data_IF_601895853323
#
_entry.id   IF_601895853323
#
_cell.length_a   1.000
_cell.length_b   1.000
_cell.length_c   1.000
_cell.angle_alpha   90.00
_cell.angle_beta   90.00
_cell.angle_gamma   90.00
#
_symmetry.space_group_name_H-M   'P 1'
#
loop_
_entity.id
_entity.type
_entity.pdbx_description
1 polymer ?
#
# COMPACT_ATOMS: atom_id res chain seq x y z
N UNK A 1 -4.37 -14.83 1.11
CA UNK A 1 -6.26 -13.75 0.63
C UNK A 1 -6.25 -13.52 -0.19
N UNK A 2 -7.45 -14.09 -1.52
CA UNK A 2 -7.18 -13.76 -2.66
C UNK A 2 -8.80 -12.76 -2.10
N UNK A 3 -8.64 -11.16 -2.63
CA UNK A 3 -9.41 -10.26 -2.33
C UNK A 3 -10.38 -10.21 -3.44
N UNK A 4 -12.15 -10.57 -3.65
CA UNK A 4 -12.84 -10.74 -4.55
C UNK A 4 -12.57 -9.11 -5.28
N UNK A 5 -12.84 -9.35 -7.13
CA UNK A 5 -12.57 -8.35 -7.50
C UNK A 5 -13.80 -7.13 -7.07
N UNK A 6 -14.81 -7.56 -7.04
CA UNK A 6 -15.94 -6.35 -6.16
C UNK A 6 -15.16 -5.51 -5.47
N UNK A 7 -14.69 -6.00 -4.16
CA UNK A 7 -14.07 -5.73 -3.26
C UNK A 7 -12.53 -4.22 -3.47
N UNK A 8 -12.15 -4.70 -4.82
CA UNK A 8 -11.23 -3.71 -5.22
C UNK A 8 -10.98 -3.07 -5.65
N UNK A 9 -12.60 -2.38 -6.08
CA UNK A 9 -13.26 -1.52 -6.71
C UNK A 9 -13.55 -0.30 -5.85
N UNK A 10 -13.91 -0.85 -4.68
CA UNK A 10 -14.03 0.02 -3.34
C UNK A 10 -13.41 0.59 -2.56
N UNK A 11 -12.49 1.36 -2.78
CA UNK A 11 -11.60 1.76 -1.68
C UNK A 11 -12.03 1.96 0.13
N UNK A 12 -12.57 2.12 0.15
CA UNK A 12 -13.91 2.44 1.34
C UNK A 12 -13.82 0.93 1.92
N UNK A 13 -14.95 0.07 1.31
CA UNK A 13 -14.70 -1.49 1.61
C UNK A 13 -13.00 -2.13 1.50
N UNK A 14 -12.64 -2.24 0.83
CA UNK A 14 -11.23 -2.46 0.78
C UNK A 14 -10.11 -2.26 1.97
N UNK A 15 -10.42 -0.30 2.71
CA UNK A 15 -9.97 0.18 4.07
C UNK A 15 -10.48 -1.02 4.81
N UNK A 16 -12.04 -1.36 5.31
CA UNK A 16 -12.42 -2.03 6.40
C UNK A 16 -12.21 -3.55 6.34
N UNK A 17 -12.00 -3.79 4.86
CA UNK A 17 -11.32 -5.41 5.07
C UNK A 17 -10.14 -5.27 5.90
N UNK A 18 -9.12 -4.74 5.23
CA UNK A 18 -7.46 -4.49 5.62
C UNK A 18 -7.56 -3.94 7.36
N UNK A 19 -8.73 -3.32 7.70
CA UNK A 19 -8.74 -3.37 9.59
C UNK A 19 -9.21 -4.85 9.97
N UNK A 20 -10.60 -5.18 9.37
CA UNK A 20 -11.04 -6.32 9.98
C UNK A 20 -10.43 -7.58 9.81
N UNK A 21 -9.48 -8.08 8.46
CA UNK A 21 -8.74 -8.99 8.69
C UNK A 21 -7.54 -8.99 9.05
N UNK A 22 -6.82 -7.43 9.79
CA UNK A 22 -5.78 -7.14 10.48
C UNK A 22 -4.67 -7.13 9.42
N UNK A 23 -4.37 -7.41 8.19
CA UNK A 23 -4.02 -7.70 6.93
C UNK A 23 -2.11 -6.89 7.73
N UNK A 24 -1.29 -7.68 7.53
CA UNK A 24 0.16 -7.30 7.81
C UNK A 24 1.41 -6.79 6.69
N UNK A 25 0.92 -7.43 5.52
CA UNK A 25 1.47 -7.59 4.34
C UNK A 25 0.42 -7.05 3.01
N UNK A 26 0.67 -5.91 2.75
CA UNK A 26 -0.37 -5.24 1.44
C UNK A 26 0.76 -5.48 0.47
N UNK A 27 -0.10 -6.48 -0.76
CA UNK A 27 1.21 -6.08 -2.45
C UNK A 27 -0.28 -5.17 -3.29
N UNK A 28 0.10 -3.93 -4.17
CA UNK A 28 -0.64 -3.24 -4.79
C UNK A 28 0.21 -2.44 -5.69
N UNK A 29 -0.61 -2.02 -6.74
CA UNK A 29 0.28 -0.89 -7.44
C UNK A 29 0.45 0.70 -7.15
N UNK A 30 1.36 1.35 -7.59
CA UNK A 30 1.13 2.49 -7.36
C UNK A 30 0.16 3.43 -7.12
N UNK A 31 -0.72 3.15 -8.38
CA UNK A 31 -1.99 4.14 -8.76
C UNK A 31 -3.21 3.32 -7.51
N UNK A 32 -3.23 2.06 -7.08
CA UNK A 32 -4.21 1.02 -6.09
C UNK A 32 -4.03 1.76 -5.05
N UNK A 33 -2.71 2.36 -4.61
CA UNK A 33 -2.26 2.64 -3.17
C UNK A 33 -2.76 4.00 -3.33
N UNK A 34 -2.77 4.76 -4.50
CA UNK A 34 -3.15 6.01 -3.94
C UNK A 34 -4.30 6.42 -3.96
N UNK A 35 -4.88 5.36 -4.71
CA UNK A 35 -6.50 5.86 -4.45
C UNK A 35 -7.34 5.14 -3.29
N UNK A 36 -6.55 3.81 -2.39
CA UNK A 36 -6.72 3.86 -0.91
C UNK A 36 -6.13 4.73 -0.21
N UNK A 37 -4.98 5.21 -0.34
CA UNK A 37 -4.97 6.65 0.14
C UNK A 37 -6.00 8.09 0.15
N UNK A 38 -6.33 8.34 -1.55
CA UNK A 38 -7.18 9.04 -1.07
C UNK A 38 -9.12 8.91 -0.76
N UNK A 39 -9.10 8.12 -0.60
CA UNK A 39 -10.62 7.51 0.17
C UNK A 39 -10.30 7.28 1.68
N UNK A 40 -9.58 7.17 2.21
CA UNK A 40 -9.42 7.52 2.99
C UNK A 40 -8.92 8.86 3.69
N UNK A 41 -10.12 9.90 4.16
CA UNK A 41 -10.30 11.22 4.46
C UNK A 41 -9.66 11.62 5.84
N UNK A 42 -8.94 12.74 5.90
CA UNK A 42 -8.10 13.13 6.67
C UNK A 42 -8.63 13.15 7.84
N UNK A 43 -8.30 12.54 8.86
CA UNK A 43 -8.81 12.23 10.14
C UNK A 43 -9.78 10.52 10.12
N UNK A 44 -9.58 10.17 9.00
CA UNK A 44 -10.36 8.42 9.05
C UNK A 44 -9.67 7.54 10.54
N UNK A 45 -10.45 7.38 11.43
CA UNK A 45 -9.49 6.16 12.44
C UNK A 45 -8.91 5.23 11.64
N UNK A 46 -9.70 4.31 10.84
CA UNK A 46 -9.77 3.06 10.16
C UNK A 46 -8.18 3.22 9.96
N UNK A 47 -7.44 4.19 9.69
CA UNK A 47 -5.58 4.37 9.37
C UNK A 47 -5.20 3.86 10.50
N UNK A 48 -5.15 4.51 11.51
CA UNK A 48 -4.84 4.48 13.27
C UNK A 48 -4.84 3.17 13.51
N UNK A 49 -6.04 2.23 12.65
CA UNK A 49 -6.45 0.56 13.26
C UNK A 49 -5.71 -0.39 12.47
N UNK A 50 -4.71 0.51 11.53
CA UNK A 50 -4.43 -0.92 10.30
C UNK A 50 -3.12 -1.98 11.25
N UNK A 51 -3.06 -2.65 10.95
CA UNK A 51 -2.17 -4.04 11.15
C UNK A 51 -0.87 -4.14 10.28
N UNK A 52 -0.61 -3.41 9.30
CA UNK A 52 0.10 -3.03 8.21
C UNK A 52 1.25 -2.96 8.79
N UNK A 53 2.32 -4.00 8.18
CA UNK A 53 3.91 -3.88 8.34
C UNK A 53 4.80 -3.52 6.92
N UNK A 54 3.93 -3.63 6.28
CA UNK A 54 4.71 -3.25 4.94
C UNK A 54 3.70 -3.13 4.00
N UNK A 55 3.98 -2.57 2.49
CA UNK A 55 3.12 -2.32 1.56
C UNK A 55 4.97 -2.27 0.79
N UNK A 56 3.97 -3.62 -0.21
CA UNK A 56 5.12 -3.83 -1.41
C UNK A 56 4.01 -3.41 -2.72
N UNK A 57 4.71 -2.51 -3.23
CA UNK A 57 4.95 -1.93 -4.51
C UNK A 57 5.39 -2.58 -5.92
N UNK A 58 4.29 -3.13 -6.39
CA UNK A 58 4.72 -3.69 -7.90
C UNK A 58 3.69 -3.80 -9.29
N UNK A 59 4.27 -3.24 -10.10
CA UNK A 59 3.33 -3.35 -11.52
C UNK A 59 3.49 -2.09 -12.33
N UNK A 60 3.60 -1.27 -11.88
CA UNK A 60 3.62 0.23 -12.13
C UNK A 60 5.33 0.83 -11.48
N UNK A 61 5.45 1.73 -12.45
CA UNK A 61 6.87 3.06 -11.61
C UNK A 61 6.68 3.69 -10.46
N UNK A 62 6.60 3.64 -9.57
CA UNK A 62 6.62 4.32 -8.18
C UNK A 62 7.32 5.29 -8.31
N UNK A 63 6.30 6.42 -7.75
CA UNK A 63 7.28 8.12 -8.24
C UNK A 63 6.77 8.53 -6.22
N UNK A 64 7.91 8.74 -5.75
CA UNK A 64 8.05 9.11 -4.61
C UNK A 64 6.73 10.05 -3.79
N UNK A 65 6.49 11.20 -5.17
CA UNK A 65 5.78 12.14 -5.25
C UNK A 65 4.49 11.89 -4.65
N UNK A 66 4.37 10.57 -4.90
CA UNK A 66 2.32 9.69 -4.96
C UNK A 66 2.76 9.33 -3.51
N UNK A 67 3.81 9.14 -2.40
CA UNK A 67 3.47 8.83 -1.10
C UNK A 67 3.62 9.61 -0.60
N UNK A 68 3.88 11.38 -0.94
CA UNK A 68 4.08 12.09 0.05
C UNK A 68 2.64 11.94 1.37
N UNK A 69 1.45 12.24 0.86
CA UNK A 69 -0.05 12.26 1.74
C UNK A 69 0.19 11.27 2.66
N UNK A 70 0.42 9.99 2.55
CA UNK A 70 1.06 9.11 3.45
C UNK A 70 1.73 9.03 4.56
N UNK A 71 3.40 9.24 3.77
CA UNK A 71 4.47 9.72 4.92
C UNK A 71 4.25 10.74 5.50
N UNK A 72 3.22 11.47 4.92
CA UNK A 72 2.59 12.82 6.32
C UNK A 72 1.86 12.37 7.28
N UNK A 73 1.22 11.51 6.83
CA UNK A 73 0.31 10.84 8.04
C UNK A 73 0.59 10.10 9.12
N UNK A 74 0.92 9.21 8.61
CA UNK A 74 2.06 7.79 9.10
C UNK A 74 3.13 7.91 8.89
N UNK A 75 3.94 8.21 8.62
CA UNK A 75 5.58 8.39 8.68
C UNK A 75 5.95 7.25 7.49
N UNK A 76 7.21 6.97 7.39
CA UNK A 76 8.25 5.64 6.76
C UNK A 76 8.08 4.46 7.73
N UNK A 77 8.05 4.57 8.97
CA UNK A 77 8.89 3.47 10.09
C UNK A 77 7.38 2.42 10.17
N UNK A 78 6.16 3.05 10.30
CA UNK A 78 4.95 1.85 9.75
C UNK A 78 3.78 2.14 9.25
N UNK A 79 3.24 1.62 8.34
CA UNK A 79 3.99 0.03 7.65
C UNK A 79 5.22 0.57 6.78
N UNK A 80 6.75 0.11 6.60
CA UNK A 80 7.53 -0.08 5.86
C UNK A 80 6.67 -0.29 4.12
N UNK A 81 7.06 0.93 3.24
CA UNK A 81 7.37 1.16 1.51
C UNK A 81 7.99 0.32 0.87
N UNK A 82 8.03 -0.23 0.69
CA UNK A 82 8.93 -1.29 -0.35
C UNK A 82 8.46 -1.43 -1.64
N UNK A 83 9.39 -0.75 -2.44
CA UNK A 83 9.61 -0.96 -3.98
C UNK A 83 9.99 -2.24 -4.51
N UNK A 84 9.31 -3.01 -5.24
CA UNK A 84 9.84 -4.17 -5.48
C UNK A 84 9.58 -4.06 -7.33
N UNK A 85 10.34 -3.96 -7.52
CA UNK A 85 11.11 -4.50 -9.38
C UNK A 85 10.87 -5.89 -9.99
N UNK A 86 10.21 -6.00 -10.80
CA UNK A 86 10.46 -7.52 -11.55
C UNK A 86 9.25 -7.75 -12.42
N UNK A 87 10.03 -8.30 -13.86
CA UNK A 87 9.39 -8.21 -14.51
C UNK A 87 8.87 -9.77 -14.75
N UNK A 88 7.91 -10.12 -15.63
CA UNK A 88 7.39 -11.93 -16.00
C UNK A 88 8.44 -12.87 -15.89
N UNK A 89 9.57 -12.60 -16.55
CA UNK A 89 10.16 -13.21 -17.44
C UNK A 89 11.80 -13.49 -16.39
N UNK A 90 11.40 -12.91 -14.96
CA UNK A 90 12.63 -12.31 -13.90
C UNK A 90 12.35 -13.04 -12.52
N UNK A 91 11.26 -13.91 -12.97
CA UNK A 91 10.55 -14.70 -11.58
C UNK A 91 9.74 -13.76 -10.18
N UNK A 92 8.77 -13.13 -10.64
CA UNK A 92 7.96 -12.30 -10.24
C UNK A 92 8.75 -10.84 -9.66
N UNK A 93 10.25 -11.18 -8.67
CA UNK A 93 10.59 -9.83 -8.17
C UNK A 93 11.93 -10.16 -8.31
N UNK A 94 13.24 -9.17 -9.11
CA UNK A 94 14.44 -9.33 -9.17
C UNK A 94 14.94 -8.38 -7.53
N UNK A 95 14.49 -7.31 -7.36
CA UNK A 95 15.37 -6.37 -6.79
C UNK A 95 14.15 -5.60 -5.63
N UNK A 96 14.92 -5.23 -4.48
CA UNK A 96 14.32 -4.59 -3.43
C UNK A 96 14.72 -3.14 -2.85
N UNK A 97 13.65 -2.37 -3.15
CA UNK A 97 14.27 -0.98 -2.13
C UNK A 97 13.57 -1.05 -0.85
N UNK A 98 14.37 -0.53 0.35
CA UNK A 98 12.99 -0.07 1.73
C UNK A 98 13.69 1.23 1.00
N UNK A 99 12.32 2.44 1.02
CA UNK A 99 11.92 3.47 1.14
C UNK A 99 12.34 4.31 2.43
N UNK A 100 13.12 4.84 3.04
CA UNK A 100 14.33 5.74 3.57
C UNK A 100 13.97 7.24 3.68
N UNK A 101 14.40 8.13 4.49
CA UNK A 101 14.45 9.48 4.32
C UNK A 101 15.82 9.57 3.86
N UNK A 102 15.93 10.57 2.94
CA UNK A 102 17.20 11.59 2.38
C UNK A 102 17.94 11.97 3.52
#
# INVERSE_FOLDING_TARGET
>A
MVVPREVTRSPEEFLDLLVEQRVTVLSQTPSAFRSLVSAAASGDERIGRLALRSVVFAGEKLEFGELRPWVQRLGLDRPALVNMYGITETTVHTTYYRVVDA
#
